data_IF_800167069690
#
_entry.id   IF_800167069690
#
_cell.length_a   1.000
_cell.length_b   1.000
_cell.length_c   1.000
_cell.angle_alpha   90.00
_cell.angle_beta   90.00
_cell.angle_gamma   90.00
#
_symmetry.space_group_name_H-M   'P 1'
#
loop_
_entity.id
_entity.type
_entity.pdbx_description
1 polymer ?
#
# COMPACT_ATOMS: atom_id res chain seq x y z
N UNK A 1 0.15 23.58 -8.02
CA UNK A 1 -0.29 23.14 -7.22
C UNK A 1 0.18 21.87 -6.35
N UNK A 2 0.38 21.96 -5.28
CA UNK A 2 1.39 20.63 -4.83
C UNK A 2 0.53 19.72 -4.13
N UNK A 3 0.25 18.51 -4.46
CA UNK A 3 -0.52 17.69 -3.53
C UNK A 3 0.21 16.20 -3.08
N UNK A 4 0.00 15.84 -2.18
CA UNK A 4 0.45 14.44 -1.29
C UNK A 4 -0.44 13.41 -0.91
N UNK A 5 0.08 12.24 -1.52
CA UNK A 5 -0.80 11.18 -1.56
C UNK A 5 -0.22 10.91 -0.07
N UNK A 6 -1.52 10.47 0.62
CA UNK A 6 -1.36 10.11 2.01
C UNK A 6 -0.97 8.91 2.17
N UNK A 7 -2.45 8.02 0.88
CA UNK A 7 -2.73 6.45 0.52
C UNK A 7 -3.02 5.75 -0.84
N UNK A 8 -2.52 5.32 -1.31
CA UNK A 8 -2.85 4.88 -2.74
C UNK A 8 -3.13 2.92 -3.19
N UNK A 9 -3.44 2.49 -1.72
CA UNK A 9 -4.32 1.17 -1.56
C UNK A 9 -5.30 0.76 -1.68
N UNK A 10 -6.21 -0.20 -1.69
CA UNK A 10 -7.06 -0.19 -1.79
C UNK A 10 -8.08 -0.35 -0.12
N UNK A 11 -9.61 -0.77 0.15
CA UNK A 11 -9.24 -1.10 1.20
C UNK A 11 -9.21 -2.11 1.88
N UNK A 12 -7.82 -2.73 1.53
CA UNK A 12 -7.52 -3.79 2.88
C UNK A 12 -5.97 -3.27 2.94
N UNK A 13 -5.58 -2.34 2.16
CA UNK A 13 -4.17 -1.80 2.26
C UNK A 13 -3.14 -2.96 1.54
N UNK A 14 -2.38 -2.63 2.15
CA UNK A 14 -0.91 -3.66 1.44
C UNK A 14 0.39 -3.51 2.06
N UNK A 15 0.76 -4.77 2.93
CA UNK A 15 0.11 -5.83 3.02
C UNK A 15 -1.32 -6.46 3.41
N UNK A 16 -1.85 -7.36 2.67
CA UNK A 16 -2.91 -7.76 3.46
C UNK A 16 -3.38 -8.76 4.45
N UNK A 17 -3.11 -9.17 5.50
CA UNK A 17 -3.62 -9.58 6.49
C UNK A 17 -3.55 -10.89 6.07
N UNK A 18 -2.60 -12.16 6.28
CA UNK A 18 -2.59 -13.26 5.90
C UNK A 18 -1.89 -14.04 4.80
N UNK A 19 -2.11 -12.78 4.10
CA UNK A 19 -1.41 -13.03 2.62
C UNK A 19 0.13 -12.69 2.28
N UNK A 20 0.72 -13.67 1.83
CA UNK A 20 1.80 -14.54 1.72
C UNK A 20 2.43 -14.39 0.20
N UNK A 21 1.68 -13.53 -0.84
CA UNK A 21 1.83 -13.26 -2.49
C UNK A 21 3.52 -12.38 -2.22
N UNK A 22 4.16 -12.50 -3.55
CA UNK A 22 5.45 -12.23 -4.19
C UNK A 22 5.72 -10.04 -3.53
N UNK A 23 3.76 -9.65 -3.73
CA UNK A 23 3.81 -8.20 -3.23
C UNK A 23 3.48 -7.33 -1.55
N UNK A 24 3.26 -8.88 -1.50
CA UNK A 24 3.03 -8.89 0.69
C UNK A 24 4.15 -8.80 0.90
N UNK A 25 4.86 -9.98 0.73
CA UNK A 25 6.16 -10.16 0.81
C UNK A 25 7.61 -8.98 0.58
N UNK A 26 7.10 -8.39 -0.38
CA UNK A 26 8.35 -7.45 -1.31
C UNK A 26 8.93 -6.64 0.13
N UNK A 27 10.56 -6.57 -0.20
CA UNK A 27 10.92 -5.54 0.17
C UNK A 27 10.79 -4.35 -0.02
N UNK A 28 10.40 -4.13 -1.58
CA UNK A 28 10.08 -2.52 -1.54
C UNK A 28 9.21 -1.78 -1.34
N UNK A 29 10.18 -0.92 -0.86
CA UNK A 29 8.65 0.30 0.18
C UNK A 29 7.70 0.83 -0.59
N UNK A 30 7.21 0.67 -2.06
CA UNK A 30 6.23 1.39 -2.56
C UNK A 30 5.53 0.23 -2.69
N UNK A 31 5.43 -0.70 -2.10
CA UNK A 31 3.96 -1.65 -1.93
C UNK A 31 3.78 -1.59 -0.45
N UNK A 32 4.26 -1.20 0.27
CA UNK A 32 3.47 -0.65 1.66
C UNK A 32 2.57 0.60 1.68
N UNK A 33 1.70 -0.17 1.38
CA UNK A 33 0.38 1.06 0.56
C UNK A 33 -0.66 0.91 2.08
N UNK A 34 -0.91 2.27 2.88
CA UNK A 34 -2.28 2.59 3.02
C UNK A 34 -3.45 3.34 2.35
N UNK A 35 -4.46 2.88 3.06
CA UNK A 35 -5.74 2.97 2.07
C UNK A 35 -6.16 4.87 1.07
N UNK A 36 -6.66 4.58 0.13
CA UNK A 36 -6.81 5.47 -0.44
C UNK A 36 -7.03 7.11 0.25
N UNK A 37 -5.99 8.53 -0.34
CA UNK A 37 -6.23 9.67 0.64
C UNK A 37 -5.44 10.32 0.22
N UNK A 38 -5.59 11.42 -0.18
CA UNK A 38 -5.32 12.69 -0.54
C UNK A 38 -4.92 13.85 0.40
#
# INVERSE_FOLDING_TARGET
MKVTFLGTGTSHGIPVAGCFCKVCKSDNPKNNRYRSSV
#
